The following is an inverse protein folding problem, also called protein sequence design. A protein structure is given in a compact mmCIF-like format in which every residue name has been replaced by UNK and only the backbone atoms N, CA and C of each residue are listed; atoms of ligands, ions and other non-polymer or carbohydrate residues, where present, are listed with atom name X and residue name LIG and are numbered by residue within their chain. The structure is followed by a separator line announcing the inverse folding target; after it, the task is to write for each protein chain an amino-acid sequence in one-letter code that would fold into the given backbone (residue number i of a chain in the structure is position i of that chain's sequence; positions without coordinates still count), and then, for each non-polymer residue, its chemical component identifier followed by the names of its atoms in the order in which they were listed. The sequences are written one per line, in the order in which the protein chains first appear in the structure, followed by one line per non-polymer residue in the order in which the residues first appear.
data_IF_689365586556
#
_entry.id   IF_689365586556
#
_cell.length_a   1.000
_cell.length_b   1.000
_cell.length_c   1.000
_cell.angle_alpha   90.00
_cell.angle_beta   90.00
_cell.angle_gamma   90.00
#
_symmetry.space_group_name_H-M   'P 1'
#
loop_
_entity.id
_entity.type
_entity.pdbx_description
1 polymer ?
#
# COMPACT_ATOMS: atom_id res chain seq x y z
N UNK A 1 6.40 46.04 33.27
CA UNK A 1 7.38 47.02 32.45
C UNK A 1 8.42 45.98 31.57
N UNK A 2 8.15 45.19 30.99
CA UNK A 2 8.81 44.87 29.77
C UNK A 2 8.38 44.74 28.06
N UNK A 3 8.96 46.04 27.20
CA UNK A 3 8.31 46.00 26.31
C UNK A 3 8.61 44.57 25.26
N UNK A 4 7.79 44.28 24.23
CA UNK A 4 7.77 43.39 23.05
C UNK A 4 8.67 43.74 22.09
N UNK A 5 9.77 43.32 21.48
CA UNK A 5 10.09 43.51 19.80
C UNK A 5 9.69 42.81 19.32
N UNK A 6 8.81 43.50 18.30
CA UNK A 6 8.64 42.66 17.13
C UNK A 6 9.78 42.58 15.88
N UNK A 7 10.21 41.84 15.85
CA UNK A 7 11.25 41.65 14.49
C UNK A 7 10.38 41.52 12.93
N UNK A 8 10.61 42.82 12.35
CA UNK A 8 10.27 43.06 10.55
C UNK A 8 10.87 41.86 9.42
N UNK A 9 9.94 41.56 9.11
CA UNK A 9 10.88 40.47 7.91
C UNK A 9 10.00 41.32 6.76
N UNK A 10 11.16 41.77 6.15
CA UNK A 10 11.01 42.66 5.09
C UNK A 10 10.24 42.14 3.66
N UNK A 11 9.27 42.65 3.36
CA UNK A 11 9.13 42.03 1.93
C UNK A 11 9.40 42.89 0.92
N UNK A 12 10.14 41.96 0.34
CA UNK A 12 10.93 43.02 -1.20
C UNK A 12 9.92 43.04 -2.05
N UNK A 13 9.14 44.20 -2.20
CA UNK A 13 8.51 45.00 -3.64
C UNK A 13 8.27 44.10 -4.44
N UNK A 14 7.41 43.42 -4.87
CA UNK A 14 7.36 42.81 -6.60
C UNK A 14 6.86 44.01 -7.21
N UNK A 15 8.35 43.90 -8.44
CA UNK A 15 7.55 45.26 -9.86
C UNK A 15 6.61 44.76 -10.48
N UNK A 16 5.30 45.79 -9.94
CA UNK A 16 4.13 45.79 -10.50
C UNK A 16 4.85 46.02 -12.41
N UNK A 17 3.85 44.77 -13.25
CA UNK A 17 4.30 44.83 -14.78
C UNK A 17 3.39 45.94 -15.37
N UNK A 18 3.92 46.97 -15.97
CA UNK A 18 2.40 47.76 -16.77
C UNK A 18 1.74 46.78 -18.37
N UNK A 19 0.75 47.13 -17.86
CA UNK A 19 -0.40 46.19 -18.87
C UNK A 19 0.17 46.68 -20.53
N UNK A 20 0.63 45.91 -21.07
CA UNK A 20 0.25 45.82 -23.00
C UNK A 20 -0.48 44.92 -23.31
N UNK A 21 -1.38 44.62 -24.49
CA UNK A 21 -2.42 43.75 -24.40
C UNK A 21 -1.67 42.41 -24.82
N UNK A 22 -2.03 41.31 -24.07
CA UNK A 22 -1.55 39.95 -24.46
C UNK A 22 -0.92 39.76 -23.25
N UNK A 23 -0.68 38.78 -22.98
CA UNK A 23 -0.93 37.52 -22.83
C UNK A 23 -1.18 36.76 -21.18
N UNK A 24 -2.90 37.09 -20.69
CA UNK A 24 -3.26 35.98 -19.37
C UNK A 24 -2.88 34.68 -19.53
N UNK A 25 -2.57 34.09 -20.48
CA UNK A 25 -2.06 32.56 -20.70
C UNK A 25 -0.78 32.36 -20.72
N UNK A 26 -0.15 33.10 -20.78
CA UNK A 26 1.48 33.19 -20.89
C UNK A 26 1.32 33.21 -19.09
N UNK A 27 1.44 34.47 -18.15
CA UNK A 27 1.31 34.13 -16.92
C UNK A 27 0.87 32.85 -15.99
N UNK A 28 -0.14 32.49 -16.50
CA UNK A 28 -0.99 31.19 -16.21
C UNK A 28 0.15 30.04 -16.32
N UNK A 29 0.69 29.76 -17.59
CA UNK A 29 1.45 28.84 -18.13
C UNK A 29 3.03 28.87 -16.63
N UNK A 30 3.76 29.76 -16.77
CA UNK A 30 4.69 30.17 -15.83
C UNK A 30 4.27 29.98 -14.61
N UNK A 31 3.27 30.61 -14.03
CA UNK A 31 2.92 29.83 -12.22
C UNK A 31 2.39 29.05 -12.68
N UNK A 32 2.06 28.27 -13.18
CA UNK A 32 2.08 26.81 -13.20
C UNK A 32 3.08 25.71 -12.91
N UNK A 33 3.79 26.04 -13.91
CA UNK A 33 4.98 25.53 -13.90
C UNK A 33 6.13 26.21 -12.96
N UNK A 34 6.09 27.09 -12.14
CA UNK A 34 6.84 27.32 -11.26
C UNK A 34 5.98 26.78 -9.83
N UNK A 35 4.63 26.96 -9.67
CA UNK A 35 3.99 26.12 -8.53
C UNK A 35 4.50 24.28 -8.85
N UNK A 36 4.35 23.94 -9.85
CA UNK A 36 4.74 22.08 -9.95
C UNK A 36 6.30 22.13 -9.73
N UNK A 37 7.20 22.43 -10.12
CA UNK A 37 8.40 22.49 -9.61
C UNK A 37 8.68 22.82 -7.95
N UNK A 38 7.85 23.68 -7.63
CA UNK A 38 8.14 23.86 -5.71
C UNK A 38 7.27 23.01 -5.46
N UNK A 39 6.45 22.25 -6.10
CA UNK A 39 5.36 21.05 -5.37
C UNK A 39 6.44 19.65 -4.96
N UNK A 40 7.38 19.57 -6.10
CA UNK A 40 8.59 18.08 -6.07
C UNK A 40 9.64 18.53 -4.70
N UNK A 41 9.70 19.99 -4.84
CA UNK A 41 11.04 20.50 -3.62
C UNK A 41 12.63 19.85 -4.45
N UNK A 42 12.58 19.23 -5.35
CA UNK A 42 13.61 18.76 -6.38
C UNK A 42 14.97 19.57 -5.82
N UNK A 43 16.14 19.41 -5.45
CA UNK A 43 17.06 20.15 -4.89
C UNK A 43 18.48 18.87 -5.48
N UNK A 44 19.40 19.38 -5.85
CA UNK A 44 20.75 19.15 -6.30
C UNK A 44 21.56 19.89 -5.26
N UNK A 45 23.02 19.15 -4.74
CA UNK A 45 23.97 19.88 -4.12
C UNK A 45 25.20 19.68 -5.32
N UNK A 46 24.84 21.42 -6.03
CA UNK A 46 26.46 21.02 -6.83
C UNK A 46 27.44 20.98 -6.87
N UNK A 47 27.95 20.77 -5.68
CA UNK A 47 29.37 20.40 -5.35
C UNK A 47 29.40 18.65 -5.35
N UNK A 48 28.67 17.98 -4.09
CA UNK A 48 28.69 16.46 -4.50
C UNK A 48 27.92 16.18 -5.56
N UNK A 49 27.45 16.69 -6.67
CA UNK A 49 27.23 16.01 -7.52
C UNK A 49 27.54 15.66 -8.87
N UNK A 50 28.27 14.60 -8.99
CA UNK A 50 29.53 14.10 -10.14
C UNK A 50 28.90 13.87 -11.57
N UNK A 51 27.97 14.29 -11.96
CA UNK A 51 27.37 13.82 -13.26
C UNK A 51 27.55 12.23 -13.36
N UNK A 52 27.29 11.00 -12.92
CA UNK A 52 27.18 10.02 -13.67
C UNK A 52 26.03 9.48 -14.09
N UNK A 53 24.91 10.60 -13.94
CA UNK A 53 23.70 10.09 -14.71
C UNK A 53 22.48 8.79 -14.20
N UNK A 54 23.33 8.53 -12.99
CA UNK A 54 22.26 6.86 -12.50
C UNK A 54 20.98 7.47 -12.19
N UNK A 55 20.89 9.06 -11.65
CA UNK A 55 19.60 9.50 -11.03
C UNK A 55 18.49 9.52 -12.88
N UNK A 56 18.81 10.04 -13.65
CA UNK A 56 18.49 9.89 -15.10
C UNK A 56 17.93 8.78 -15.58
N UNK A 57 18.68 7.57 -15.38
CA UNK A 57 18.56 6.35 -15.91
C UNK A 57 17.29 5.42 -14.93
N UNK A 58 17.07 5.51 -14.16
CA UNK A 58 16.44 5.36 -12.71
C UNK A 58 14.95 5.98 -13.04
N UNK A 59 14.68 7.21 -13.49
CA UNK A 59 13.66 8.08 -13.46
C UNK A 59 12.41 7.46 -14.11
N UNK A 60 11.83 6.66 -13.75
CA UNK A 60 10.61 6.56 -14.67
C UNK A 60 9.16 7.28 -15.08
N UNK A 61 9.53 8.37 -14.99
CA UNK A 61 8.46 9.60 -16.05
C UNK A 61 9.80 9.84 -16.75
N UNK A 62 10.89 9.94 -16.81
CA UNK A 62 12.36 10.26 -17.78
C UNK A 62 12.06 11.88 -17.80
N UNK A 63 11.95 12.21 -16.78
CA UNK A 63 11.74 14.22 -16.25
C UNK A 63 13.25 14.38 -15.70
N UNK A 64 14.71 13.51 -15.73
CA UNK A 64 15.75 14.15 -14.90
C UNK A 64 16.53 13.86 -16.39
N UNK A 65 17.08 14.44 -16.19
CA UNK A 65 18.58 15.00 -17.22
C UNK A 65 19.98 15.52 -16.67
N UNK A 66 20.61 15.48 -17.28
CA UNK A 66 22.26 16.14 -16.99
C UNK A 66 22.20 17.74 -17.77
N UNK A 67 22.58 18.53 -17.03
CA UNK A 67 22.81 20.32 -17.84
C UNK A 67 23.88 19.84 -18.74
N UNK A 68 24.38 21.32 -19.44
CA UNK A 68 25.71 21.77 -19.70
C UNK A 68 27.16 21.63 -18.65
N UNK A 69 26.90 21.58 -18.08
CA UNK A 69 27.52 21.68 -16.87
C UNK A 69 27.51 20.22 -15.96
N UNK A 70 26.92 19.13 -16.83
CA UNK A 70 27.04 17.87 -16.25
C UNK A 70 26.45 17.52 -14.39
N UNK A 71 25.63 18.24 -14.09
CA UNK A 71 24.80 18.53 -13.27
C UNK A 71 23.22 17.88 -13.17
N UNK A 72 23.03 16.75 -12.13
CA UNK A 72 21.81 16.38 -12.24
C UNK A 72 20.75 18.02 -12.44
N UNK A 73 19.57 17.73 -13.11
CA UNK A 73 18.18 19.21 -13.18
C UNK A 73 16.64 18.09 -13.30
N UNK A 74 15.97 18.66 -13.22
CA UNK A 74 14.47 18.10 -12.96
C UNK A 74 14.02 19.12 -14.47
N UNK A 75 13.78 18.61 -15.35
CA UNK A 75 13.10 18.97 -16.64
C UNK A 75 11.31 19.50 -16.04
N UNK A 76 10.65 20.35 -16.83
CA UNK A 76 9.59 20.69 -16.16
C UNK A 76 8.74 19.63 -16.86
N UNK A 77 7.80 19.09 -15.72
CA UNK A 77 6.69 18.52 -15.98
C UNK A 77 4.94 19.30 -15.36
N UNK A 78 4.12 18.86 -15.80
CA UNK A 78 3.10 18.87 -16.17
C UNK A 78 1.87 18.51 -15.00
N UNK A 79 2.15 17.19 -14.50
CA UNK A 79 1.35 16.64 -13.61
C UNK A 79 2.47 15.58 -13.13
N UNK A 80 1.86 14.97 -11.94
CA UNK A 80 2.31 13.66 -11.08
C UNK A 80 1.99 12.39 -11.97
N UNK A 81 2.81 11.69 -12.20
CA UNK A 81 2.74 10.27 -12.41
C UNK A 81 3.05 9.84 -13.67
N UNK A 82 2.81 9.66 -14.89
CA UNK A 82 2.77 9.08 -16.00
C UNK A 82 3.43 10.23 -17.27
N UNK A 83 2.68 11.31 -16.77
CA UNK A 83 3.28 12.23 -18.00
C UNK A 83 4.42 13.80 -17.15
N UNK A 84 4.92 12.91 -15.93
CA UNK A 84 6.04 13.27 -14.90
C UNK A 84 6.42 12.96 -13.49
N UNK A 85 6.58 13.19 -12.54
CA UNK A 85 7.10 12.83 -11.38
C UNK A 85 6.48 11.69 -10.90
N UNK A 86 7.01 10.48 -10.74
CA UNK A 86 5.96 9.38 -10.07
C UNK A 86 6.07 9.41 -8.56
N UNK A 87 6.69 10.23 -7.82
CA UNK A 87 7.19 10.49 -6.02
C UNK A 87 7.70 9.24 -5.75
N UNK A 88 8.79 8.74 -6.36
CA UNK A 88 9.13 7.63 -6.31
C UNK A 88 10.41 7.13 -5.72
N UNK A 89 11.72 8.42 -5.65
CA UNK A 89 12.45 8.96 -4.69
C UNK A 89 13.64 7.88 -5.23
N UNK A 90 13.31 7.75 -6.27
CA UNK A 90 14.51 6.46 -7.36
C UNK A 90 15.72 7.40 -7.34
N UNK A 91 15.61 8.96 -7.28
CA UNK A 91 16.30 9.31 -7.97
C UNK A 91 17.71 10.27 -6.43
N UNK A 92 16.80 10.06 -5.31
CA UNK A 92 17.24 10.50 -4.07
C UNK A 92 18.08 8.85 -4.11
N UNK A 93 17.07 7.99 -3.82
CA UNK A 93 18.00 6.65 -3.12
C UNK A 93 18.60 5.75 -3.85
N UNK A 94 19.24 6.51 -5.50
CA UNK A 94 20.19 5.57 -6.28
C UNK A 94 21.68 6.63 -6.30
N UNK A 95 21.38 7.84 -5.38
CA UNK A 95 22.62 8.90 -5.87
C UNK A 95 23.47 8.26 -4.68
N UNK A 96 24.82 8.06 -5.44
CA UNK A 96 25.86 7.60 -4.06
C UNK A 96 26.90 8.68 -3.84
N UNK A 97 26.41 9.58 -3.61
CA UNK A 97 27.03 10.74 -3.35
C UNK A 97 26.24 11.79 -2.32
N UNK A 98 24.95 11.30 -2.50
CA UNK A 98 23.84 11.69 -1.54
C UNK A 98 23.18 13.23 -1.97
N UNK A 99 23.74 13.91 -3.58
CA UNK A 99 23.79 14.71 -3.98
C UNK A 99 21.90 15.48 -3.98
N UNK A 100 21.27 14.25 -4.32
CA UNK A 100 19.66 14.87 -4.53
C UNK A 100 18.97 15.01 -3.00
N UNK A 101 18.38 15.57 -3.12
CA UNK A 101 16.47 15.94 -1.97
C UNK A 101 15.40 15.67 -3.03
N UNK A 102 14.21 15.75 -2.78
CA UNK A 102 13.26 15.93 -3.50
C UNK A 102 11.97 15.45 -2.07
N UNK A 103 11.30 16.34 -2.22
CA UNK A 103 9.50 16.69 -1.40
C UNK A 103 9.90 16.67 -0.04
N UNK A 104 11.51 17.37 -0.20
CA UNK A 104 11.81 17.79 1.82
C UNK A 104 12.50 16.40 2.05
N UNK A 105 12.37 15.48 1.54
CA UNK A 105 13.43 13.68 1.99
C UNK A 105 14.55 14.15 1.87
N UNK A 106 15.83 14.09 2.52
CA UNK A 106 17.17 14.11 2.66
C UNK A 106 17.86 12.83 2.01
N UNK A 107 19.15 12.84 1.63
CA UNK A 107 20.07 11.60 1.82
C UNK A 107 20.12 10.60 3.20
N UNK A 108 20.29 11.90 4.06
CA UNK A 108 20.99 11.80 5.18
C UNK A 108 19.81 10.89 6.46
N UNK A 109 18.28 11.33 6.00
CA UNK A 109 17.36 10.19 6.79
C UNK A 109 17.09 9.25 5.57
N UNK A 110 17.64 8.69 4.37
CA UNK A 110 17.56 7.37 4.47
C UNK A 110 17.74 6.41 4.85
N UNK A 111 16.93 5.23 4.88
CA UNK A 111 17.66 4.09 4.76
C UNK A 111 18.63 3.76 4.29
N UNK A 112 20.05 2.98 4.95
CA UNK A 112 20.94 2.31 4.46
C UNK A 112 20.65 1.18 3.48
N UNK A 113 21.07 1.16 2.09
CA UNK A 113 20.79 0.03 1.65
C UNK A 113 21.74 -1.36 1.89
N UNK A 114 21.34 -2.45 2.31
CA UNK A 114 21.63 -3.63 3.24
C UNK A 114 22.11 -4.61 2.44
N UNK A 115 22.43 -5.76 2.24
CA UNK A 115 22.59 -6.64 1.07
C UNK A 115 21.40 -7.94 1.60
N UNK A 116 20.61 -7.64 0.93
CA UNK A 116 19.44 -8.57 1.05
C UNK A 116 18.78 -10.23 0.81
N UNK A 117 20.38 -10.32 0.01
CA UNK A 117 20.72 -11.82 -0.03
C UNK A 117 21.00 -12.70 1.14
N UNK A 118 21.46 -11.68 2.42
CA UNK A 118 21.63 -12.30 3.85
C UNK A 118 20.23 -12.77 4.21
N UNK A 119 19.42 -12.41 3.76
CA UNK A 119 18.15 -13.00 4.55
C UNK A 119 17.36 -13.41 3.77
N UNK A 120 17.95 -14.40 2.55
CA UNK A 120 17.39 -15.04 2.09
C UNK A 120 17.02 -16.92 2.71
N UNK A 121 17.92 -17.17 3.77
CA UNK A 121 17.26 -17.98 4.72
C UNK A 121 15.98 -17.92 5.47
N UNK A 122 15.90 -16.74 5.87
CA UNK A 122 14.78 -16.33 7.10
C UNK A 122 13.49 -16.10 5.95
N UNK A 123 13.86 -15.43 4.60
CA UNK A 123 12.88 -15.74 3.85
C UNK A 123 12.10 -16.15 3.51
N UNK A 124 12.89 -17.69 2.77
CA UNK A 124 12.58 -18.69 2.40
C UNK A 124 12.12 -19.64 4.15
N UNK A 125 12.28 -19.24 4.97
CA UNK A 125 11.89 -20.40 6.15
C UNK A 125 10.02 -19.33 6.26
N UNK A 126 10.34 -18.27 6.47
CA UNK A 126 8.86 -17.48 6.20
C UNK A 126 8.02 -18.18 5.11
N UNK A 127 8.15 -17.76 4.13
CA UNK A 127 7.40 -18.69 2.87
C UNK A 127 6.86 -20.13 2.89
N UNK A 128 7.98 -20.55 3.81
CA UNK A 128 7.85 -22.11 3.96
C UNK A 128 6.92 -22.37 4.89
N UNK A 129 7.16 -21.77 6.12
CA UNK A 129 6.45 -21.87 7.36
C UNK A 129 5.49 -21.22 7.75
N UNK A 130 4.64 -19.83 6.86
CA UNK A 130 3.22 -19.72 7.13
C UNK A 130 2.52 -20.37 6.77
N UNK A 131 1.53 -20.40 7.74
CA UNK A 131 0.10 -20.67 7.45
C UNK A 131 -0.86 -19.85 7.76
N UNK A 132 -2.11 -20.63 7.25
CA UNK A 132 -3.41 -19.71 7.68
C UNK A 132 -3.80 -19.98 8.92
N UNK A 133 -4.29 -18.91 9.32
CA UNK A 133 -4.18 -19.21 11.07
C UNK A 133 -5.76 -19.04 11.15
N UNK A 134 -6.81 -20.44 11.49
CA UNK A 134 -7.77 -20.41 12.11
C UNK A 134 -8.45 -20.62 13.44
N UNK A 135 -7.32 -20.10 14.33
CA UNK A 135 -7.45 -20.70 15.83
C UNK A 135 -6.75 -19.55 16.35
N UNK A 136 -6.95 -18.57 17.15
CA UNK A 136 -6.60 -17.13 17.94
C UNK A 136 -6.48 -17.48 19.22
N UNK A 137 -5.80 -16.97 20.13
CA UNK A 137 -5.69 -16.74 21.42
C UNK A 137 -6.69 -15.35 21.73
N UNK A 138 -7.70 -15.63 22.46
CA UNK A 138 -7.89 -14.51 23.06
C UNK A 138 -7.73 -13.28 23.44
N UNK A 139 -7.02 -12.83 22.73
CA UNK A 139 -6.02 -11.35 23.15
C UNK A 139 -6.07 -10.52 22.00
N UNK A 140 -6.00 -9.16 22.48
CA UNK A 140 -5.56 -8.58 21.75
C UNK A 140 -4.13 -8.17 21.02
N UNK A 141 -3.72 -7.70 19.71
CA UNK A 141 -2.12 -7.35 19.28
C UNK A 141 -1.86 -6.32 19.91
N UNK A 142 -0.64 -5.86 20.52
CA UNK A 142 0.15 -4.52 20.88
C UNK A 142 -0.14 -3.22 19.65
N UNK A 143 -0.83 -2.56 19.92
CA UNK A 143 -0.84 -1.06 18.85
C UNK A 143 0.20 -1.03 18.17
N UNK A 144 0.95 -0.83 19.42
CA UNK A 144 2.56 -0.55 18.89
C UNK A 144 2.80 -1.86 17.51
N UNK A 145 2.96 -2.48 17.70
CA UNK A 145 3.17 -4.06 16.49
C UNK A 145 2.24 -3.17 15.43
N UNK A 146 1.06 -3.47 15.30
CA UNK A 146 0.06 -3.08 14.56
C UNK A 146 0.80 -2.09 13.76
N UNK A 147 0.83 -1.07 14.27
CA UNK A 147 1.53 0.43 13.39
C UNK A 147 2.70 0.20 13.02
N UNK A 148 3.73 -0.88 13.89
CA UNK A 148 4.97 -1.02 12.98
C UNK A 148 4.81 -1.56 11.66
N UNK A 149 4.04 -2.92 11.61
CA UNK A 149 3.79 -3.15 10.27
C UNK A 149 2.53 -2.21 9.30
N UNK A 150 1.93 -1.57 9.78
CA UNK A 150 0.88 -0.47 8.54
C UNK A 150 2.30 0.36 8.15
N UNK A 151 2.89 1.11 8.80
CA UNK A 151 3.67 1.74 8.38
C UNK A 151 4.82 1.17 7.40
N UNK A 152 5.14 -0.26 7.46
CA UNK A 152 5.78 -0.69 6.30
C UNK A 152 5.34 -1.13 5.20
N UNK A 153 3.90 -1.19 4.80
CA UNK A 153 3.40 -1.23 3.90
C UNK A 153 3.18 -0.11 2.97
N UNK A 154 3.77 0.71 3.45
CA UNK A 154 4.13 2.22 2.40
C UNK A 154 5.37 1.59 1.52
N UNK A 155 5.75 0.55 1.71
CA UNK A 155 7.04 0.35 0.84
C UNK A 155 6.36 -1.20 -0.50
N UNK A 156 5.09 -1.39 -0.03
CA UNK A 156 4.46 -2.52 -0.89
C UNK A 156 4.70 -1.98 -2.49
N UNK A 157 4.82 -2.31 -3.51
CA UNK A 157 5.31 -1.77 -4.83
C UNK A 157 3.26 -1.83 -5.15
N UNK A 158 3.11 -0.50 -5.89
CA UNK A 158 1.45 -0.37 -6.14
C UNK A 158 1.82 0.10 -8.23
N UNK A 159 0.44 0.07 -8.72
CA UNK A 159 0.51 0.43 -10.37
C UNK A 159 0.95 2.20 -10.09
N UNK A 160 2.05 2.33 -10.64
CA UNK A 160 2.49 3.47 -11.12
C UNK A 160 3.02 4.85 -10.07
N UNK A 161 3.29 3.56 -8.35
CA UNK A 161 3.68 4.50 -7.87
C UNK A 161 2.61 5.41 -7.04
N UNK A 162 1.42 5.28 -7.62
CA UNK A 162 -0.19 5.91 -6.60
C UNK A 162 -0.26 6.36 -5.20
N UNK A 163 0.34 5.20 -4.36
CA UNK A 163 0.30 5.18 -3.04
C UNK A 163 -1.44 5.39 -2.65
N UNK A 164 -2.26 4.46 -3.10
CA UNK A 164 -3.90 5.03 -3.06
C UNK A 164 -4.19 3.72 -2.28
N UNK A 165 -3.44 2.69 -2.06
CA UNK A 165 -4.25 1.51 -0.96
C UNK A 165 -4.80 2.46 0.01
N UNK A 166 -6.06 2.27 0.89
CA UNK A 166 -5.92 2.63 2.64
C UNK A 166 -6.45 1.20 2.91
N UNK A 167 -6.67 1.36 4.22
CA UNK A 167 -6.79 0.32 4.90
C UNK A 167 -7.76 0.69 6.24
N UNK A 168 -8.98 -0.19 6.55
CA UNK A 168 -9.59 -0.39 7.33
C UNK A 168 -9.60 -1.50 8.58
N UNK A 169 -9.30 -1.05 9.06
CA UNK A 169 -8.82 -1.72 10.57
C UNK A 169 -10.07 -1.82 12.01
N UNK A 170 -10.19 -3.48 12.15
CA UNK A 170 -10.62 -3.80 13.39
C UNK A 170 -8.70 -4.20 14.07
N UNK A 171 -8.95 -3.10 15.20
CA UNK A 171 -7.65 -3.42 16.33
C UNK A 171 -8.09 -3.80 17.66
N UNK A 172 -9.03 -3.64 17.83
CA UNK A 172 -9.67 -4.49 19.00
C UNK A 172 -10.54 -5.44 18.81
N UNK A 173 -10.50 -6.26 20.01
CA UNK A 173 -11.17 -8.14 19.71
C UNK A 173 -12.95 -7.51 20.62
N UNK A 174 -12.81 -6.72 21.42
CA UNK A 174 -14.38 -6.47 21.69
C UNK A 174 -15.15 -5.92 20.29
N UNK A 175 -14.74 -4.84 19.61
CA UNK A 175 -15.47 -3.83 18.29
C UNK A 175 -15.53 -5.39 17.70
N UNK A 176 -14.38 -6.33 17.54
CA UNK A 176 -14.07 -7.35 16.60
C UNK A 176 -15.85 -8.26 16.37
N UNK A 177 -15.93 -8.56 17.73
CA UNK A 177 -17.05 -9.46 18.38
C UNK A 177 -17.99 -8.44 18.34
N UNK A 178 -18.27 -7.66 18.57
CA UNK A 178 -19.58 -7.00 17.98
C UNK A 178 -19.73 -6.83 15.96
N UNK A 179 -18.92 -6.27 15.67
CA UNK A 179 -18.65 -6.54 14.30
C UNK A 179 -19.31 -7.59 13.66
N UNK A 180 -18.52 -9.06 14.22
CA UNK A 180 -19.08 -10.65 13.80
C UNK A 180 -20.76 -10.56 13.63
N UNK A 181 -20.85 -9.89 15.11
CA UNK A 181 -22.83 -10.17 15.92
C UNK A 181 -23.63 -9.52 14.72
N UNK A 182 -22.86 -7.94 14.02
CA UNK A 182 -23.77 -7.44 13.17
C UNK A 182 -23.85 -8.03 11.86
N UNK A 183 -22.63 -8.43 11.22
CA UNK A 183 -22.28 -9.07 9.95
C UNK A 183 -23.77 -10.61 10.34
N UNK A 184 -23.04 -11.24 11.19
CA UNK A 184 -24.15 -12.70 11.17
C UNK A 184 -25.50 -12.25 11.56
N UNK A 185 -26.33 -11.15 12.50
CA UNK A 185 -27.23 -11.14 12.23
C UNK A 185 -27.80 -10.65 10.65
N UNK A 186 -27.61 -9.75 10.76
CA UNK A 186 -27.57 -8.96 9.06
C UNK A 186 -27.54 -10.46 7.76
N UNK A 187 -26.58 -11.30 7.98
CA UNK A 187 -26.93 -12.67 7.05
C UNK A 187 -27.61 -13.73 7.01
N UNK A 188 -28.62 -13.53 8.52
CA UNK A 188 -29.19 -14.63 8.73
C UNK A 188 -30.63 -13.91 8.56
N UNK A 189 -30.95 -12.84 8.47
CA UNK A 189 -32.35 -11.55 8.01
C UNK A 189 -32.12 -11.61 6.06
N UNK A 190 -30.86 -11.58 5.72
CA UNK A 190 -30.59 -11.92 4.35
C UNK A 190 -31.09 -13.37 3.65
N UNK A 191 -30.80 -14.19 4.93
CA UNK A 191 -30.92 -15.81 4.43
C UNK A 191 -32.40 -15.80 4.24
N UNK A 192 -33.43 -15.29 5.34
CA UNK A 192 -34.76 -15.61 5.53
C UNK A 192 -35.35 -15.13 4.54
N UNK A 193 -34.99 -14.24 3.29
CA UNK A 193 -35.53 -13.42 2.69
C UNK A 193 -34.79 -14.35 1.10
N UNK A 194 -33.83 -15.74 1.22
CA UNK A 194 -34.19 -16.03 0.09
C UNK A 194 -32.39 -16.01 -0.50
N UNK A 195 -31.83 -15.11 0.34
CA UNK A 195 -30.45 -13.95 -0.40
C UNK A 195 -29.33 -14.49 0.67
N UNK A 196 -28.19 -15.09 -0.14
CA UNK A 196 -27.36 -15.76 0.74
C UNK A 196 -26.24 -14.80 -0.10
N UNK A 197 -24.73 -15.23 0.88
CA UNK A 197 -23.38 -14.71 0.01
C UNK A 197 -23.08 -15.04 -1.05
N UNK A 198 -22.47 -14.12 -1.87
CA UNK A 198 -22.03 -14.42 -3.28
C UNK A 198 -21.08 -16.01 -3.25
N UNK A 199 -21.48 -16.86 -4.48
CA UNK A 199 -20.95 -18.03 -4.41
C UNK A 199 -21.65 -19.15 -3.21
N UNK A 200 -22.57 -18.40 -2.51
CA UNK A 200 -23.37 -19.80 -1.50
C UNK A 200 -24.62 -20.02 -2.41
N UNK A 201 -24.76 -21.92 -2.11
CA UNK A 201 -25.92 -21.74 -2.19
C UNK A 201 -26.93 -21.64 -0.90
N UNK A 202 -28.49 -22.37 -0.72
CA UNK A 202 -29.30 -22.41 0.82
C UNK A 202 -28.61 -23.62 1.01
N UNK A 203 -27.79 -24.58 0.11
CA UNK A 203 -26.80 -25.40 1.13
C UNK A 203 -25.96 -25.46 1.29
N UNK A 204 -24.87 -24.27 0.88
CA UNK A 204 -23.69 -24.36 1.35
C UNK A 204 -23.76 -22.80 2.60
N UNK A 205 -24.76 -22.58 2.45
CA UNK A 205 -25.29 -21.67 3.97
C UNK A 205 -25.53 -22.26 4.91
N UNK A 206 -26.55 -23.35 4.94
CA UNK A 206 -26.85 -24.06 5.71
C UNK A 206 -25.66 -25.03 6.25
N UNK A 207 -25.07 -26.11 5.49
CA UNK A 207 -23.88 -26.54 5.86
C UNK A 207 -22.57 -25.66 6.79
N UNK A 208 -22.59 -24.27 6.79
CA UNK A 208 -21.74 -23.33 6.80
C UNK A 208 -22.22 -23.32 8.40
N UNK A 209 -23.34 -23.11 8.68
CA UNK A 209 -24.07 -22.99 10.10
C UNK A 209 -24.20 -24.07 11.09
N UNK A 210 -24.24 -25.45 10.24
CA UNK A 210 -23.71 -26.76 10.56
C UNK A 210 -22.30 -27.08 11.42
N UNK A 211 -21.22 -26.31 10.18
CA UNK A 211 -20.02 -26.33 10.31
C UNK A 211 -19.31 -25.81 11.58
N UNK A 212 -19.88 -24.84 11.55
CA UNK A 212 -20.10 -23.56 12.99
C UNK A 212 -20.15 -24.15 14.62
N UNK A 213 -21.03 -24.68 14.57
CA UNK A 213 -21.36 -26.12 15.65
C UNK A 213 -20.69 -27.04 15.92
N UNK A 214 -19.70 -27.89 14.92
CA UNK A 214 -19.45 -28.97 15.07
C UNK A 214 -17.77 -29.31 14.73
N UNK A 215 -17.84 -28.27 13.94
CA UNK A 215 -16.14 -28.43 13.10
C UNK A 215 -15.00 -27.14 13.54
N UNK A 216 -15.72 -25.56 13.63
CA UNK A 216 -14.85 -24.58 14.13
C UNK A 216 -16.35 -23.72 14.58
N UNK A 217 -16.17 -22.76 15.44
CA UNK A 217 -16.87 -21.83 15.77
C UNK A 217 -16.57 -20.69 14.42
N UNK A 218 -16.98 -19.91 14.78
CA UNK A 218 -17.01 -18.56 13.54
C UNK A 218 -16.01 -18.45 11.86
N UNK A 219 -17.19 -19.17 11.06
CA UNK A 219 -16.78 -19.80 9.55
C UNK A 219 -16.69 -18.74 9.03
N UNK A 220 -16.66 -17.47 9.22
CA UNK A 220 -16.49 -16.06 8.39
C UNK A 220 -15.42 -15.73 8.63
N UNK A 221 -14.99 -15.30 9.65
CA UNK A 221 -13.92 -14.74 10.29
C UNK A 221 -12.80 -15.65 11.05
N UNK A 222 -12.80 -16.68 11.45
CA UNK A 222 -11.98 -18.41 11.87
C UNK A 222 -11.54 -17.54 13.60
N UNK A 223 -12.73 -17.01 14.49
CA UNK A 223 -12.43 -16.40 15.24
C UNK A 223 -11.25 -15.39 15.49
N UNK A 224 -10.76 -14.90 14.21
CA UNK A 224 -9.61 -13.53 14.38
C UNK A 224 -10.24 -12.46 15.21
N UNK A 225 -9.29 -12.52 16.31
CA UNK A 225 -9.96 -11.31 17.03
C UNK A 225 -9.32 -9.36 16.02
N UNK A 226 -8.80 -9.63 14.89
CA UNK A 226 -8.66 -8.37 14.74
C UNK A 226 -8.79 -8.51 12.89
N UNK A 227 -9.04 -7.81 12.37
CA UNK A 227 -8.81 -7.72 10.58
C UNK A 227 -8.45 -6.36 9.96
N UNK A 228 -8.07 -6.76 8.53
CA UNK A 228 -7.56 -5.59 7.82
C UNK A 228 -7.93 -5.66 6.43
N UNK A 229 -8.57 -4.66 6.13
CA UNK A 229 -9.27 -4.48 5.03
C UNK A 229 -8.54 -3.67 4.29
N UNK A 230 -7.47 -3.89 2.73
CA UNK A 230 -7.12 -3.46 2.31
C UNK A 230 -7.93 -3.00 0.97
N UNK A 231 -8.07 -1.85 0.81
CA UNK A 231 -9.27 -1.25 -0.38
C UNK A 231 -8.39 -0.03 -0.97
N UNK A 232 -8.71 0.48 -2.26
CA UNK A 232 -8.25 1.45 -3.14
C UNK A 232 -9.08 1.87 -4.22
N UNK A 233 -9.26 3.05 -4.94
CA UNK A 233 -10.38 3.55 -5.78
C UNK A 233 -10.21 3.16 -7.02
N UNK A 234 -11.27 2.80 -7.67
CA UNK A 234 -11.56 2.64 -9.27
C UNK A 234 -10.72 3.11 -9.96
N UNK A 235 -10.43 2.83 -11.22
CA UNK A 235 -9.89 4.30 -12.00
C UNK A 235 -8.72 4.39 -11.88
N UNK A 236 -7.86 4.46 -10.96
CA UNK A 236 -6.48 4.87 -10.90
C UNK A 236 -5.12 3.91 -10.53
N UNK A 237 -4.62 3.79 -10.89
CA UNK A 237 -3.46 2.50 -10.59
C UNK A 237 -4.28 1.27 -10.98
N UNK A 238 -3.98 0.12 -10.08
CA UNK A 238 -4.09 -1.02 -10.43
C UNK A 238 -4.61 -1.57 -8.74
N UNK A 239 -5.98 -0.93 -8.82
CA UNK A 239 -6.40 -1.55 -7.64
C UNK A 239 -6.77 -2.73 -7.04
N UNK A 240 -6.52 -3.61 -8.03
CA UNK A 240 -6.76 -5.02 -7.74
C UNK A 240 -5.89 -5.58 -7.70
N UNK A 241 -4.53 -5.31 -8.12
CA UNK A 241 -3.42 -5.73 -7.87
C UNK A 241 -2.84 -5.30 -6.40
N UNK A 242 -3.05 -3.90 -6.29
CA UNK A 242 -2.31 -3.33 -5.36
C UNK A 242 -2.69 -3.52 -3.95
N UNK A 243 -4.03 -4.04 -3.90
CA UNK A 243 -4.71 -4.28 -2.61
C UNK A 243 -4.07 -5.66 -2.18
N UNK A 244 -4.27 -6.68 -3.41
CA UNK A 244 -4.07 -7.80 -2.85
C UNK A 244 -2.24 -8.26 -2.72
N UNK A 245 -1.36 -7.41 -2.73
CA UNK A 245 0.06 -7.06 -3.27
C UNK A 245 0.43 -6.27 -1.75
N UNK A 246 -0.68 -5.12 -1.13
CA UNK A 246 -0.63 -4.99 0.18
C UNK A 246 -0.75 -5.78 0.73
N UNK A 247 -1.87 -6.75 1.07
CA UNK A 247 -2.23 -7.82 1.93
C UNK A 247 -1.41 -8.73 1.85
N UNK A 248 -0.56 -8.95 0.97
CA UNK A 248 0.27 -10.13 1.03
C UNK A 248 1.50 -9.99 1.88
N UNK A 249 2.04 -8.45 1.44
CA UNK A 249 3.00 -7.63 2.57
C UNK A 249 2.40 -8.10 3.76
N UNK A 250 1.54 -7.86 4.00
CA UNK A 250 1.01 -7.66 5.55
C UNK A 250 0.65 -9.06 6.13
N UNK A 251 0.60 -10.39 5.79
CA UNK A 251 0.47 -11.63 6.25
C UNK A 251 1.86 -11.84 6.44
N UNK A 252 2.86 -11.47 5.70
CA UNK A 252 4.07 -12.11 5.93
C UNK A 252 4.74 -10.99 7.05
N UNK A 253 4.11 -10.19 7.10
CA UNK A 253 4.50 -9.06 8.17
C UNK A 253 3.96 -9.59 9.74
N UNK A 254 2.71 -10.45 9.51
CA UNK A 254 2.06 -10.81 10.63
C UNK A 254 3.46 -12.41 10.92
N UNK A 255 3.54 -13.00 9.92
CA UNK A 255 4.29 -14.59 10.06
C UNK A 255 5.66 -14.19 11.11
N UNK A 256 6.21 -12.86 10.40
CA UNK A 256 7.62 -12.70 10.73
C UNK A 256 7.75 -11.85 12.55
N UNK A 257 6.37 -11.99 13.05
CA UNK A 257 6.27 -11.16 14.09
C UNK A 257 5.67 -11.99 15.60
N UNK A 258 5.84 -13.10 14.40
CA UNK A 258 4.92 -14.56 15.43
C UNK A 258 3.53 -14.56 15.45
N UNK A 259 2.91 -13.75 14.24
CA UNK A 259 1.56 -13.55 14.41
C UNK A 259 0.93 -14.49 13.36
N UNK A 260 -0.74 -15.11 13.20
CA UNK A 260 -0.80 -15.92 12.11
C UNK A 260 -1.93 -14.75 11.89
N UNK A 261 -2.11 -15.46 10.38
CA UNK A 261 -3.09 -14.01 9.58
C UNK A 261 -3.69 -15.03 8.50
N UNK A 262 -4.66 -15.04 8.21
CA UNK A 262 -5.51 -15.61 7.05
C UNK A 262 -6.76 -14.98 6.07
N UNK A 263 -6.72 -15.48 5.05
CA UNK A 263 -7.40 -14.45 4.03
C UNK A 263 -8.54 -14.69 3.80
N UNK A 264 -9.79 -13.92 4.28
CA UNK A 264 -11.50 -14.61 4.52
C UNK A 264 -11.43 -13.78 3.29
N UNK A 265 -12.30 -15.23 2.27
CA UNK A 265 -12.72 -14.91 1.06
C UNK A 265 -14.10 -15.04 1.54
N UNK A 266 -15.25 -15.08 2.19
CA UNK A 266 -16.44 -15.54 2.90
C UNK A 266 -17.01 -14.21 3.37
N UNK A 267 -16.53 -13.40 4.13
CA UNK A 267 -16.60 -12.45 4.50
C UNK A 267 -17.07 -10.99 3.56
N UNK A 268 -16.15 -11.63 2.71
CA UNK A 268 -16.04 -10.51 1.56
C UNK A 268 -17.11 -11.04 0.40
N UNK A 269 -17.16 -12.46 0.13
CA UNK A 269 -18.62 -12.27 -0.60
C UNK A 269 -19.73 -11.90 -0.06
N UNK A 270 -20.21 -12.57 1.74
CA UNK A 270 -20.56 -11.54 2.29
C UNK A 270 -21.11 -10.26 2.07
N UNK A 271 -19.80 -8.93 2.14
CA UNK A 271 -20.44 -8.06 2.39
C UNK A 271 -20.79 -7.29 1.20
N UNK A 272 -20.74 -8.26 -0.48
CA UNK A 272 -21.19 -7.22 -1.46
C UNK A 272 -22.86 -7.65 -1.49
N UNK A 273 -23.44 -8.27 -0.16
CA UNK A 273 -24.40 -8.23 -0.27
C UNK A 273 -25.27 -7.44 0.70
N UNK A 274 -24.27 -6.40 1.61
CA UNK A 274 -24.33 -5.88 3.17
C UNK A 274 -23.94 -4.65 2.43
N UNK A 275 -24.44 -3.28 1.56
CA UNK A 275 -23.83 -2.02 1.55
C UNK A 275 -24.55 -1.43 2.85
N UNK A 276 -24.71 -1.58 3.60
CA UNK A 276 -24.94 -0.67 4.97
C UNK A 276 -23.51 -1.08 5.83
N UNK A 277 -23.55 -2.51 6.16
CA UNK A 277 -22.16 -2.54 6.58
C UNK A 277 -20.92 -2.40 6.08
N UNK A 278 -20.94 -2.12 4.60
CA UNK A 278 -19.55 -1.74 3.81
C UNK A 278 -19.49 0.01 4.38
N UNK A 279 -20.64 0.63 4.67
CA UNK A 279 -20.86 1.74 4.58
C UNK A 279 -20.44 2.33 6.56
N UNK A 280 -20.44 1.58 7.30
CA UNK A 280 -20.21 1.22 8.33
C UNK A 280 -18.66 1.07 8.82
N UNK A 281 -18.17 0.29 8.01
CA UNK A 281 -16.46 0.34 7.64
C UNK A 281 -15.96 1.23 7.21
N UNK A 282 -16.88 2.57 6.60
CA UNK A 282 -16.43 3.68 6.33
C UNK A 282 -15.35 3.50 4.88
N UNK A 283 -15.73 2.47 4.12
CA UNK A 283 -15.20 2.57 2.76
C UNK A 283 -16.08 2.74 2.17
N UNK A 284 -14.89 3.55 1.07
CA UNK A 284 -15.87 4.64 0.28
C UNK A 284 -16.20 3.85 -0.97
N UNK A 285 -17.77 3.99 -1.73
CA UNK A 285 -18.57 3.00 -2.35
C UNK A 285 -17.61 2.58 -3.60
N UNK A 286 -17.05 3.86 -4.12
CA UNK A 286 -16.53 3.09 -5.07
C UNK A 286 -15.22 2.53 -4.78
N UNK A 287 -14.66 2.75 -4.16
CA UNK A 287 -13.14 1.74 -3.63
C UNK A 287 -13.57 0.33 -3.96
N UNK A 288 -12.65 -1.15 -4.59
CA UNK A 288 -12.15 -1.95 -4.60
C UNK A 288 -11.90 -2.37 -3.20
N UNK A 289 -12.38 -3.76 -2.81
CA UNK A 289 -12.02 -4.31 -1.71
C UNK A 289 -11.27 -5.78 -2.36
N UNK A 290 -10.00 -6.33 -2.44
CA UNK A 290 -9.56 -7.42 -2.91
C UNK A 290 -9.36 -8.57 -1.97
N UNK A 291 -9.45 -8.15 -0.34
CA UNK A 291 -9.21 -8.99 0.50
C UNK A 291 -9.61 -8.54 2.08
N UNK A 292 -9.85 -9.30 2.81
CA UNK A 292 -9.72 -9.22 4.07
C UNK A 292 -9.37 -10.39 4.76
N UNK A 293 -8.38 -9.69 5.76
CA UNK A 293 -7.09 -10.72 6.48
C UNK A 293 -7.43 -10.63 7.73
N UNK A 294 -7.95 -11.86 7.97
CA UNK A 294 -7.85 -11.71 10.01
C UNK A 294 -6.73 -12.05 10.41
N UNK A 295 -6.33 -11.71 11.28
CA UNK A 295 -5.21 -11.92 12.23
C UNK A 295 -5.23 -11.51 13.48
N UNK A 296 -4.09 -12.14 14.70
CA UNK A 296 -3.88 -12.45 16.24
C UNK A 296 -2.80 -13.39 16.45
N UNK A 297 -2.77 -12.81 17.69
CA UNK A 297 -1.76 -14.62 18.26
C UNK A 297 -2.10 -15.88 17.98
N UNK A 298 -1.89 -16.62 17.17
CA UNK A 298 -2.02 -18.10 16.79
C UNK A 298 -2.17 -18.90 18.04
N UNK A 299 -3.17 -19.67 18.25
CA UNK A 299 -3.65 -20.09 19.80
C UNK A 299 -2.56 -21.68 19.26
N UNK A 300 -2.43 -22.49 18.31
CA UNK A 300 -1.56 -23.86 17.96
C UNK A 300 -0.46 -23.03 17.30
N UNK A 301 0.23 -23.49 18.04
CA UNK A 301 1.90 -23.79 17.25
C UNK A 301 2.45 -25.00 16.34
N UNK A 302 2.80 -24.80 15.08
CA UNK A 302 3.02 -26.55 14.37
C UNK A 302 4.46 -26.59 14.91
N UNK A 303 4.26 -27.90 14.87
CA UNK A 303 5.65 -28.16 15.15
C UNK A 303 6.86 -28.96 13.93
N UNK A 304 6.20 -28.77 13.24
CA UNK A 304 6.99 -29.22 11.30
C UNK A 304 6.39 -27.98 10.39
N UNK A 305 7.09 -27.83 9.33
CA UNK A 305 6.40 -27.32 8.07
C UNK A 305 5.85 -28.37 7.37
N UNK A 306 5.06 -27.72 6.38
CA UNK A 306 4.50 -28.95 5.28
C UNK A 306 5.37 -29.22 4.07
N UNK A 307 5.61 -29.91 3.21
CA UNK A 307 6.34 -30.55 2.06
C UNK A 307 5.37 -30.27 1.18
N UNK A 308 5.77 -29.45 0.56
CA UNK A 308 5.40 -28.87 -0.73
C UNK A 308 6.20 -28.53 -2.18
N UNK A 309 6.04 -29.27 -2.97
CA UNK A 309 7.17 -29.23 -3.95
C UNK A 309 6.83 -28.80 -5.14
N UNK A 310 7.18 -27.71 -6.08
CA UNK A 310 6.78 -27.07 -7.32
C UNK A 310 6.36 -27.90 -8.45
N UNK A 311 5.72 -28.72 -8.73
CA UNK A 311 5.73 -29.67 -10.36
C UNK A 311 6.66 -29.21 -11.48
N UNK A 312 7.32 -29.40 -12.02
CA UNK A 312 7.70 -29.30 -13.01
C UNK A 312 7.34 -28.77 -14.45
N UNK A 313 6.14 -29.65 -14.54
CA UNK A 313 4.97 -29.39 -15.48
C UNK A 313 4.12 -28.20 -15.47
N UNK A 314 3.95 -27.61 -14.14
CA UNK A 314 3.43 -26.33 -13.74
C UNK A 314 4.38 -25.03 -14.51
N UNK A 315 6.06 -25.54 -14.87
CA UNK A 315 6.49 -24.28 -14.98
C UNK A 315 6.91 -24.25 -16.64
N UNK A 316 6.18 -23.37 -17.14
CA UNK A 316 6.32 -23.47 -18.88
C UNK A 316 7.69 -22.61 -19.55
N UNK A 317 8.58 -23.29 -19.32
CA UNK A 317 9.59 -22.46 -20.53
C UNK A 317 9.56 -22.52 -22.00
N UNK A 318 9.81 -21.35 -22.05
CA UNK A 318 8.87 -20.74 -24.00
C UNK A 318 10.45 -20.49 -24.65
N UNK A 319 10.84 -20.83 -25.86
CA UNK A 319 11.74 -20.72 -26.93
C UNK A 319 11.39 -20.10 -28.02
N UNK A 320 11.84 -19.08 -28.06
CA UNK A 320 11.32 -18.63 -29.82
C UNK A 320 12.38 -18.42 -30.57
N UNK A 321 12.15 -18.95 -31.90
CA UNK A 321 12.93 -18.84 -33.29
C UNK A 321 12.90 -17.11 -33.03
N UNK A 322 14.58 -16.85 -33.93
CA UNK A 322 14.63 -15.72 -34.14
C UNK A 322 13.65 -15.76 -35.51
N UNK A 323 12.98 -14.31 -35.55
CA UNK A 323 11.98 -13.78 -36.63
C UNK A 323 13.05 -13.80 -37.91
N UNK A 324 12.76 -14.30 -39.15
CA UNK A 324 13.08 -13.90 -40.22
C UNK A 324 13.53 -12.68 -40.12
N UNK A 325 14.73 -11.76 -40.79
CA UNK A 325 14.78 -10.15 -40.51
C UNK A 325 14.27 -9.97 -42.37
#
# INVERSE_FOLDING_TARGET
TQESQKGNVGYKKVRTCRANRHPLQWCRKQRTEVLMMNQAKFVVDIEACVGCGKCVKVCPGGILRLNPSQKAEIADFKEFGWNGCWKCEHCLAVCPMGAISIFGHRPENSLPMVDCTIAAPAMDSLIANRRSCRRYKDKNVDTAVINDMLGRLSGAPNGGNKQQVEFTLIDDRVQMDHFRQIVYSRMEALAAQGIYPKGFSKEAYEDMKRWEKTVRPDMLFCGAPHILIPHAPFGHGEPIQDVVIAGTHFELLCASRGLGAVMLTFPLGALEQMPDIKAMLNIPAHHYIGMIIGFGYPEIQYARGVQREMEQDRIHRLAFEKAPI
#
